data_IF_453956246423
#
_entry.id   IF_453956246423
#
_cell.length_a   1.000
_cell.length_b   1.000
_cell.length_c   1.000
_cell.angle_alpha   90.00
_cell.angle_beta   90.00
_cell.angle_gamma   90.00
#
_symmetry.space_group_name_H-M   'P 1'
#
loop_
_entity.id
_entity.type
_entity.pdbx_description
1 polymer ?
#
# COMPACT_ATOMS: atom_id res chain seq x y z
N UNK A 1 -5.18 -17.36 0.51
CA UNK A 1 -4.54 -16.43 0.21
C UNK A 1 -4.74 -16.46 -1.68
N UNK A 2 -5.36 -15.36 -1.79
CA UNK A 2 -5.58 -14.88 -3.60
C UNK A 2 -4.47 -14.13 -3.94
N UNK A 3 -4.45 -14.75 -5.73
CA UNK A 3 -3.23 -14.21 -6.13
C UNK A 3 -3.65 -14.02 -7.60
N UNK A 4 -3.35 -12.76 -8.09
CA UNK A 4 -3.62 -12.50 -9.47
C UNK A 4 -2.36 -11.62 -10.14
N UNK A 5 -2.56 -12.05 -11.62
CA UNK A 5 -1.95 -11.35 -12.37
C UNK A 5 -2.64 -10.38 -13.41
N UNK A 6 -2.23 -9.17 -13.05
CA UNK A 6 -2.98 -8.02 -13.69
C UNK A 6 -2.43 -7.50 -14.93
N UNK A 7 -1.06 -8.38 -14.84
CA UNK A 7 -0.75 -7.75 -16.13
C UNK A 7 1.01 -8.61 -16.25
N UNK A 8 1.53 -8.97 -17.10
CA UNK A 8 2.77 -9.07 -17.21
C UNK A 8 3.86 -8.61 -16.29
N UNK A 9 3.76 -7.35 -15.95
CA UNK A 9 4.55 -6.79 -15.33
C UNK A 9 4.01 -6.50 -13.67
N UNK A 10 3.22 -6.73 -12.95
CA UNK A 10 2.30 -6.61 -11.98
C UNK A 10 1.41 -7.73 -11.60
N UNK A 11 1.66 -7.98 -10.50
CA UNK A 11 1.16 -9.00 -9.45
C UNK A 11 0.12 -8.26 -8.36
N UNK A 12 -1.05 -9.21 -8.18
CA UNK A 12 -1.10 -9.06 -6.96
C UNK A 12 -1.46 -9.93 -6.28
N UNK A 13 -1.21 -10.01 -4.72
CA UNK A 13 -1.75 -10.69 -3.57
C UNK A 13 -2.47 -10.53 -2.85
N UNK A 14 -3.41 -11.08 -2.21
CA UNK A 14 -4.08 -10.57 -1.09
C UNK A 14 -4.44 -11.84 0.20
N UNK A 15 -4.17 -11.59 1.74
CA UNK A 15 -4.22 -12.85 2.61
C UNK A 15 -4.82 -11.50 3.90
N UNK A 16 -5.02 -12.51 4.97
CA UNK A 16 -5.38 -11.56 6.08
C UNK A 16 -4.37 -12.11 7.15
N UNK A 17 -4.46 -10.82 7.84
CA UNK A 17 -3.54 -10.77 9.34
C UNK A 17 -3.93 -10.00 10.30
N UNK A 18 -3.88 -11.08 10.79
CA UNK A 18 -4.30 -10.27 12.68
C UNK A 18 -5.85 -9.60 12.08
N UNK A 19 -6.68 -10.01 11.36
CA UNK A 19 -7.84 -9.48 10.95
C UNK A 19 -7.69 -8.05 10.29
N UNK A 20 -6.57 -7.96 9.52
CA UNK A 20 -6.23 -6.69 8.57
C UNK A 20 -6.14 -7.91 7.10
N UNK A 21 -6.32 -6.94 6.21
CA UNK A 21 -6.18 -7.43 5.02
C UNK A 21 -4.69 -6.74 4.46
N UNK A 22 -4.01 -7.70 3.87
CA UNK A 22 -3.23 -7.41 3.80
C UNK A 22 -2.63 -7.66 2.03
N UNK A 23 -2.02 -7.00 0.82
CA UNK A 23 -2.26 -6.64 -0.42
C UNK A 23 -0.70 -6.79 -0.76
N UNK A 24 0.42 -7.58 -1.19
CA UNK A 24 1.44 -7.65 -1.90
C UNK A 24 1.02 -7.07 -3.11
N UNK A 25 1.90 -6.68 -3.73
CA UNK A 25 2.42 -5.71 -5.08
C UNK A 25 3.78 -6.42 -5.69
N UNK A 26 3.40 -7.02 -6.27
CA UNK A 26 4.83 -7.43 -7.15
C UNK A 26 5.26 -7.08 -8.58
N UNK A 27 6.33 -6.31 -8.55
CA UNK A 27 7.03 -5.98 -10.15
C UNK A 27 7.00 -4.49 -10.53
N UNK A 28 6.01 -4.25 -11.32
CA UNK A 28 6.29 -2.48 -11.54
C UNK A 28 4.64 -2.00 -11.67
N UNK A 29 4.19 -0.66 -11.44
CA UNK A 29 3.36 0.05 -11.03
C UNK A 29 3.79 1.23 -12.05
N UNK A 30 3.35 1.28 -13.08
CA UNK A 30 3.35 2.73 -13.61
C UNK A 30 2.06 2.60 -13.94
N UNK A 31 1.45 3.48 -15.47
CA UNK A 31 0.13 4.31 -15.41
C UNK A 31 -0.40 3.24 -16.33
N UNK A 32 0.53 2.36 -16.94
CA UNK A 32 -0.68 0.95 -17.69
C UNK A 32 -1.61 0.52 -16.83
N UNK A 33 -1.33 -0.16 -15.48
CA UNK A 33 -1.62 -1.23 -14.55
C UNK A 33 -2.00 -0.35 -13.15
N UNK A 34 -1.96 1.04 -13.30
CA UNK A 34 -2.13 1.73 -12.19
C UNK A 34 -3.98 1.98 -11.81
N UNK A 35 -4.67 1.86 -13.01
CA UNK A 35 -6.09 2.01 -12.44
C UNK A 35 -6.74 0.48 -12.38
N UNK A 36 -5.85 -0.89 -12.57
CA UNK A 36 -6.81 -2.25 -12.44
C UNK A 36 -5.99 -2.50 -10.88
N UNK A 37 -4.59 -1.82 -10.11
CA UNK A 37 -4.25 -1.79 -9.34
C UNK A 37 -5.39 -1.06 -7.73
N UNK A 38 -5.36 0.28 -8.72
CA UNK A 38 -6.56 1.19 -7.74
C UNK A 38 -7.73 0.59 -7.58
N UNK A 39 -8.58 -0.40 -8.80
CA UNK A 39 -9.63 -0.90 -8.66
C UNK A 39 -9.69 -2.04 -7.56
N UNK A 40 -8.76 -3.04 -7.27
CA UNK A 40 -8.14 -3.92 -6.52
C UNK A 40 -7.90 -3.33 -5.03
N UNK A 41 -7.40 -2.37 -4.90
CA UNK A 41 -7.30 -1.87 -3.86
C UNK A 41 -7.99 -1.03 -3.02
N UNK A 42 -8.88 -0.73 -3.64
CA UNK A 42 -9.80 0.08 -3.68
C UNK A 42 -11.26 -0.84 -3.19
N UNK A 43 -11.40 -1.81 -3.82
CA UNK A 43 -12.78 -2.95 -3.55
C UNK A 43 -12.12 -3.75 -2.16
N UNK A 44 -10.70 -3.96 -1.44
CA UNK A 44 -10.29 -4.31 -0.33
C UNK A 44 -10.27 -3.32 0.51
N UNK A 45 -10.33 -1.98 0.25
CA UNK A 45 -10.26 -1.16 0.84
C UNK A 45 -11.70 -0.59 1.96
N UNK A 46 -12.47 -0.82 0.97
CA UNK A 46 -13.91 -0.50 1.42
C UNK A 46 -14.35 -1.78 2.15
N UNK A 47 -13.82 -2.61 2.39
CA UNK A 47 -14.48 -3.87 3.61
C UNK A 47 -14.52 -2.78 4.98
N UNK A 48 -13.86 -1.81 4.89
CA UNK A 48 -13.59 -1.26 6.73
C UNK A 48 -12.66 -1.88 7.12
N UNK A 49 -11.97 -2.45 7.01
CA UNK A 49 -10.88 -3.10 7.68
C UNK A 49 -9.07 -2.13 7.42
N UNK A 50 -8.11 -2.30 8.55
CA UNK A 50 -6.60 -1.67 8.05
C UNK A 50 -6.57 -2.57 6.80
N UNK A 51 -5.82 -1.79 6.12
CA UNK A 51 -5.42 -2.66 5.00
C UNK A 51 -3.90 -2.20 4.63
N UNK A 52 -2.84 -3.12 4.48
CA UNK A 52 -1.60 -2.96 4.78
C UNK A 52 -1.38 -3.31 3.54
N UNK A 53 -0.30 -2.43 2.31
CA UNK A 53 0.02 -2.59 1.54
C UNK A 53 1.60 -3.53 1.61
N UNK A 54 1.69 -4.03 1.44
CA UNK A 54 3.02 -5.24 1.27
C UNK A 54 4.11 -4.71 -0.27
N UNK A 55 5.04 -3.83 0.36
CA UNK A 55 5.67 -2.96 -1.22
C UNK A 55 7.00 -3.91 -1.51
N UNK A 56 7.05 -4.97 -0.67
CA UNK A 56 8.71 -5.75 -0.78
C UNK A 56 9.25 -5.88 -1.75
N UNK A 57 7.76 -6.83 -2.96
CA UNK A 57 8.11 -6.90 -4.25
C UNK A 57 7.90 -5.73 -5.43
N UNK A 58 7.87 -4.65 -4.97
CA UNK A 58 7.29 -3.54 -5.81
C UNK A 58 8.36 -2.78 -6.39
N UNK A 59 9.33 -3.13 -7.24
CA UNK A 59 10.19 -2.65 -7.34
C UNK A 59 10.42 -1.27 -8.54
N UNK A 60 9.60 -0.67 -8.99
CA UNK A 60 9.25 0.52 -9.30
C UNK A 60 7.72 1.05 -9.35
N UNK A 61 7.18 2.48 -8.84
CA UNK A 61 5.84 2.99 -8.76
C UNK A 61 6.42 4.14 -9.66
N UNK A 62 5.55 4.93 -10.17
CA UNK A 62 5.42 6.37 -10.63
C UNK A 62 3.67 7.15 -10.03
N UNK A 63 3.86 8.18 -10.30
CA UNK A 63 3.00 8.70 -9.78
C UNK A 63 1.87 8.63 -10.37
N UNK A 64 0.99 7.70 -10.94
CA UNK A 64 0.32 7.17 -11.62
C UNK A 64 -0.21 6.18 -10.18
N UNK A 65 0.77 5.16 -10.24
CA UNK A 65 0.84 4.32 -9.28
C UNK A 65 0.40 4.73 -7.64
N UNK A 66 0.96 5.90 -7.18
CA UNK A 66 0.85 6.86 -6.21
C UNK A 66 -0.48 6.97 -6.20
N UNK A 67 -1.13 7.53 -7.03
CA UNK A 67 -2.19 7.99 -6.91
C UNK A 67 -3.16 7.23 -6.98
N UNK A 68 -3.24 5.23 -7.13
CA UNK A 68 -4.16 4.83 -7.27
C UNK A 68 -3.73 4.07 -5.78
N UNK A 69 -2.79 4.50 -4.86
CA UNK A 69 -2.50 3.89 -3.29
C UNK A 69 -3.72 5.46 -2.61
N UNK A 70 -3.22 6.24 -3.19
CA UNK A 70 -3.98 7.64 -2.81
C UNK A 70 -5.09 7.36 -2.84
N UNK A 71 -5.92 6.69 -3.78
CA UNK A 71 -7.99 6.86 -3.70
C UNK A 71 -7.78 5.25 -3.17
N UNK A 72 -7.27 4.68 -2.87
CA UNK A 72 -7.33 3.75 -2.49
C UNK A 72 -7.45 3.77 -0.51
N UNK A 73 -6.20 4.42 -0.10
CA UNK A 73 -6.30 4.90 1.16
C UNK A 73 -7.71 5.86 1.72
N UNK A 74 -8.04 6.66 0.59
CA UNK A 74 -9.05 7.90 0.86
C UNK A 74 -10.20 6.65 1.02
N UNK A 75 -10.36 5.79 0.16
CA UNK A 75 -11.42 4.64 0.36
C UNK A 75 -12.00 3.94 1.73
N UNK A 76 -10.04 3.38 1.94
CA UNK A 76 -10.07 2.68 3.58
C UNK A 76 -10.59 3.90 4.65
N UNK A 77 -10.13 5.35 4.49
CA UNK A 77 -10.35 6.29 5.49
C UNK A 77 -12.29 6.35 5.61
N UNK A 78 -12.38 6.45 4.72
CA UNK A 78 -14.42 6.01 4.20
C UNK A 78 -14.58 5.18 5.30
N UNK A 79 -14.31 4.35 4.76
CA UNK A 79 -15.22 2.95 5.62
C UNK A 79 -14.54 2.98 6.78
N UNK A 80 -14.06 3.39 7.30
CA UNK A 80 -13.58 3.56 8.84
C UNK A 80 -11.70 2.49 9.11
N UNK A 81 -11.45 2.46 8.45
CA UNK A 81 -10.28 1.72 8.44
C UNK A 81 -8.92 2.96 8.22
N UNK A 82 -7.89 2.18 7.63
CA UNK A 82 -7.01 3.27 6.91
C UNK A 82 -6.03 2.06 6.15
N UNK A 83 -5.21 2.90 5.14
CA UNK A 83 -4.12 1.98 4.57
C UNK A 83 -2.59 2.52 5.23
N UNK A 84 -2.04 1.27 5.09
CA UNK A 84 -0.87 1.47 5.80
C UNK A 84 0.65 0.52 4.32
N UNK A 85 1.56 1.59 4.27
CA UNK A 85 2.53 0.59 3.58
C UNK A 85 3.51 0.06 4.38
N UNK A 86 4.15 -0.96 3.76
CA UNK A 86 5.32 -2.05 4.14
C UNK A 86 6.25 -2.06 3.85
N UNK A 87 7.48 -2.46 4.08
CA UNK A 87 8.39 -2.92 3.39
C UNK A 87 8.79 -2.07 1.85
N UNK A 88 8.72 -0.81 2.30
CA UNK A 88 8.91 -0.48 0.48
C UNK A 88 10.60 -0.18 -0.18
N UNK A 89 10.57 -0.91 -1.19
CA UNK A 89 12.48 -0.38 -1.68
C UNK A 89 12.24 0.84 -1.86
N UNK A 90 13.50 1.06 -1.87
CA UNK A 90 14.32 2.63 -1.97
C UNK A 90 13.91 3.18 -3.38
N UNK A 91 13.39 2.53 -4.30
CA UNK A 91 12.75 3.31 -5.37
C UNK A 91 11.84 3.88 -5.17
N UNK A 92 10.76 3.07 -4.69
CA UNK A 92 9.30 3.28 -3.92
C UNK A 92 9.69 5.01 -2.97
N UNK A 93 10.61 4.86 -2.27
CA UNK A 93 10.79 5.83 -0.86
C UNK A 93 11.45 7.01 -1.82
N UNK A 94 12.03 7.07 -2.58
CA UNK A 94 12.35 8.06 -3.41
C UNK A 94 11.01 8.88 -3.91
N UNK A 95 10.43 8.08 -4.76
CA UNK A 95 9.48 8.33 -5.55
C UNK A 95 8.10 9.43 -4.04
N UNK A 96 8.03 8.95 -3.26
CA UNK A 96 7.56 8.99 -1.89
C UNK A 96 8.09 10.42 -1.68
N UNK A 97 9.38 10.45 -1.62
CA UNK A 97 9.94 11.71 -0.53
C UNK A 97 9.64 12.75 -1.67
N UNK A 98 9.98 12.38 -3.70
CA UNK A 98 10.18 13.55 -4.18
C UNK A 98 8.65 13.94 -4.32
N UNK A 99 7.60 13.63 -4.12
CA UNK A 99 6.62 13.52 -4.09
C UNK A 99 5.48 14.37 -2.73
N UNK A 100 6.62 14.23 -1.88
CA UNK A 100 6.20 14.45 -0.60
C UNK A 100 5.05 14.01 0.21
N UNK A 101 4.94 12.89 -0.37
CA UNK A 101 3.92 11.75 0.14
C UNK A 101 4.21 10.77 1.80
N UNK A 102 5.44 10.86 1.50
CA UNK A 102 6.04 10.39 3.08
C UNK A 102 4.93 10.82 4.59
N UNK A 103 4.80 11.89 4.20
CA UNK A 103 3.84 13.16 5.26
C UNK A 103 2.55 11.85 5.46
N UNK A 104 2.06 11.58 4.32
CA UNK A 104 0.23 10.83 3.73
C UNK A 104 0.68 9.48 4.51
N UNK A 105 1.22 9.22 3.77
CA UNK A 105 1.70 7.23 4.35
C UNK A 105 2.09 7.23 5.70
N UNK A 106 1.72 6.04 6.26
CA UNK A 106 2.46 5.77 7.19
C UNK A 106 3.00 4.63 6.92
N UNK A 107 4.27 4.62 6.84
CA UNK A 107 5.29 3.71 5.93
C UNK A 107 5.77 2.91 7.27
N UNK A 108 6.09 1.26 7.23
CA UNK A 108 6.85 0.41 8.39
C UNK A 108 7.38 -0.57 8.04
N UNK A 109 8.62 -0.92 8.32
CA UNK A 109 9.49 -1.37 7.82
C UNK A 109 9.22 -2.98 7.59
N UNK A 110 7.81 -3.53 7.91
CA UNK A 110 7.71 -4.97 7.76
C UNK A 110 5.98 -4.81 7.80
N UNK A 111 5.24 -6.10 7.58
CA UNK A 111 4.08 -6.01 7.77
C UNK A 111 3.69 -6.56 9.12
N UNK A 112 4.71 -7.30 9.70
CA UNK A 112 4.07 -7.29 10.86
C UNK A 112 4.52 -6.36 11.68
N UNK A 113 4.81 -5.07 11.80
CA UNK A 113 5.25 -3.98 12.26
C UNK A 113 3.89 -2.90 12.18
N UNK A 114 3.41 -3.26 11.03
CA UNK A 114 2.64 -2.75 10.42
C UNK A 114 1.04 -3.05 10.92
N UNK A 115 0.75 -4.29 11.27
CA UNK A 115 -0.09 -5.37 11.54
C UNK A 115 -0.56 -5.04 13.17
N UNK A 116 0.13 -3.69 13.69
CA UNK A 116 -0.27 -3.31 15.19
C UNK A 116 0.21 -4.06 16.32
N UNK A 117 1.53 -4.54 16.55
CA UNK A 117 2.49 -4.92 17.14
C UNK A 117 2.49 -3.71 18.41
N UNK A 118 2.86 -4.22 19.24
CA UNK A 118 2.86 -3.03 20.25
C UNK A 118 4.03 -1.34 20.18
N UNK A 119 5.11 -1.95 19.13
CA UNK A 119 6.22 -0.95 19.14
C UNK A 119 5.40 -1.19 17.07
N UNK A 120 4.86 -0.33 17.31
CA UNK A 120 4.20 0.29 15.70
C UNK A 120 4.34 1.24 15.11
N UNK A 121 5.28 1.42 15.29
CA UNK A 121 6.21 2.94 14.57
C UNK A 121 6.64 3.12 13.29
N UNK A 122 6.07 4.15 12.68
CA UNK A 122 6.08 3.97 11.23
C UNK A 122 7.59 4.41 10.92
N UNK A 123 8.56 3.65 9.85
CA UNK A 123 9.64 4.17 9.74
C UNK A 123 9.54 5.97 9.09
N UNK A 124 8.56 6.36 8.44
CA UNK A 124 8.46 7.72 7.81
C UNK A 124 7.04 8.07 8.66
N UNK A 125 7.11 8.74 9.73
CA UNK A 125 5.70 9.72 10.26
C UNK A 125 4.74 9.96 9.03
N UNK A 126 3.18 9.99 9.53
CA UNK A 126 2.30 10.96 8.48
C UNK A 126 2.50 12.51 9.44
N UNK A 127 1.46 13.11 8.98
CA UNK A 127 1.68 14.26 9.50
C UNK A 127 1.82 14.46 10.66
N UNK A 128 2.69 16.02 11.03
CA UNK A 128 2.58 15.34 12.94
C UNK A 128 1.31 15.98 13.37
N UNK A 129 0.69 15.92 14.13
CA UNK A 129 -0.28 16.22 14.78
C UNK A 129 0.21 17.76 15.25
#
# INVERSE_FOLDING_TARGET
MVSMNLSPRINLSSRECDGRAVVALRGELDIADAASVGAALTAVAARGRELIVDLAGLEFIDCSGLTALLLAREQARTAGGDLLLAAPQAQVLRVLAATRLTGVFAVHASVGQAAGRADRSPLMAGPVP
#
